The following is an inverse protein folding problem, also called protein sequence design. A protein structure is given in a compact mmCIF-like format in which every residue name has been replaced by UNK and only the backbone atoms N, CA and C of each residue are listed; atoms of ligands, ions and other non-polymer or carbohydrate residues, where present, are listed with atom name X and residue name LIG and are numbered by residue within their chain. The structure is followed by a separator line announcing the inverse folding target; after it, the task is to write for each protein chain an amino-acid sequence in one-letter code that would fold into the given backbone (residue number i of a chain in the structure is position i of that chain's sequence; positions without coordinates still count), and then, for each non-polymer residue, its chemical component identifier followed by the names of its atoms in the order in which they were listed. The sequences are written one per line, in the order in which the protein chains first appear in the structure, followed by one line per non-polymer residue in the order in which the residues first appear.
data_IF_264472142585
#
_entry.id   IF_264472142585
#
_cell.length_a   1.000
_cell.length_b   1.000
_cell.length_c   1.000
_cell.angle_alpha   90.00
_cell.angle_beta   90.00
_cell.angle_gamma   90.00
#
_symmetry.space_group_name_H-M   'P 1'
#
loop_
_entity.id
_entity.type
_entity.pdbx_description
1 polymer ?
#
# COMPACT_ATOMS: atom_id res chain seq x y z
N UNK A 1 -46.90 28.57 -23.20
CA UNK A 1 -46.89 27.17 -22.04
C UNK A 1 -45.45 26.26 -22.51
N UNK A 2 -44.37 26.63 -21.77
CA UNK A 2 -43.00 25.62 -21.66
C UNK A 2 -42.50 25.25 -20.70
N UNK A 3 -42.37 23.82 -20.25
CA UNK A 3 -42.46 23.23 -19.03
C UNK A 3 -41.27 22.41 -19.88
N UNK A 4 -40.22 23.41 -19.30
CA UNK A 4 -38.87 22.01 -18.98
C UNK A 4 -38.22 21.57 -18.31
N UNK A 5 -38.48 20.61 -17.99
CA UNK A 5 -38.00 18.69 -17.32
C UNK A 5 -36.42 18.88 -17.12
N UNK A 6 -36.85 19.16 -16.09
CA UNK A 6 -35.17 18.66 -15.53
C UNK A 6 -35.35 16.98 -15.42
N UNK A 7 -33.93 16.99 -16.03
CA UNK A 7 -33.56 15.28 -15.97
C UNK A 7 -32.89 14.92 -14.12
N UNK A 8 -34.41 14.53 -12.96
CA UNK A 8 -34.07 14.08 -11.78
C UNK A 8 -32.98 12.78 -11.94
N UNK A 9 -31.61 12.97 -11.92
CA UNK A 9 -30.83 11.68 -11.32
C UNK A 9 -31.11 10.68 -10.53
N UNK A 10 -32.15 9.26 -10.26
CA UNK A 10 -32.20 8.50 -9.72
C UNK A 10 -30.89 8.02 -9.35
N UNK A 11 -30.46 8.50 -8.38
CA UNK A 11 -29.18 8.14 -7.47
C UNK A 11 -29.83 6.72 -6.69
N UNK A 12 -30.09 5.53 -7.35
CA UNK A 12 -29.98 4.57 -7.26
C UNK A 12 -28.92 3.93 -6.00
N UNK A 13 -29.22 3.82 -4.49
CA UNK A 13 -28.03 3.32 -3.78
C UNK A 13 -28.24 1.81 -3.27
N UNK A 14 -27.64 1.06 -4.70
CA UNK A 14 -27.56 -0.25 -4.70
C UNK A 14 -26.56 -0.28 -3.35
N UNK A 15 -27.42 -0.87 -2.14
CA UNK A 15 -26.88 -1.32 -1.22
C UNK A 15 -25.53 -2.59 -1.31
N UNK A 16 -24.16 -1.87 -1.18
CA UNK A 16 -23.69 -2.76 -1.62
C UNK A 16 -23.37 -3.78 -0.45
N UNK A 17 -22.90 -5.15 -0.65
CA UNK A 17 -23.14 -6.42 0.58
C UNK A 17 -21.50 -6.52 0.94
N UNK A 18 -21.31 -5.77 1.92
CA UNK A 18 -19.82 -5.88 2.50
C UNK A 18 -20.13 -6.08 3.82
N UNK A 19 -18.89 -7.39 4.62
CA UNK A 19 -18.71 -7.31 5.66
C UNK A 19 -18.18 -6.02 6.36
N UNK A 20 -18.33 -5.75 7.91
CA UNK A 20 -17.99 -4.05 8.05
C UNK A 20 -16.98 -4.17 7.91
N UNK A 21 -15.75 -5.26 8.43
CA UNK A 21 -14.17 -5.26 8.13
C UNK A 21 -13.72 -5.49 6.59
N UNK A 22 -14.59 -5.48 5.80
CA UNK A 22 -14.13 -5.10 4.24
C UNK A 22 -14.11 -3.85 4.15
N UNK A 23 -15.72 -3.18 4.54
CA UNK A 23 -16.36 -2.09 4.72
C UNK A 23 -14.70 -0.52 5.35
N UNK A 24 -14.14 -0.98 6.63
CA UNK A 24 -13.09 -0.71 6.88
C UNK A 24 -12.03 -0.47 6.15
N UNK A 25 -11.53 -1.47 5.86
CA UNK A 25 -10.53 -2.19 4.85
C UNK A 25 -10.61 -1.44 3.59
N UNK A 26 -11.83 -1.36 2.78
CA UNK A 26 -11.57 -0.80 1.30
C UNK A 26 -11.61 1.73 2.01
N UNK A 27 -12.00 1.25 3.18
CA UNK A 27 -11.82 3.13 3.66
C UNK A 27 -9.98 3.32 3.74
N UNK A 28 -9.58 2.60 4.11
CA UNK A 28 -8.26 2.92 4.77
C UNK A 28 -7.67 2.21 3.42
N UNK A 29 -7.47 1.65 2.36
CA UNK A 29 -7.24 1.50 0.96
C UNK A 29 -7.15 2.55 -0.11
N UNK A 30 -8.37 3.67 0.24
CA UNK A 30 -9.32 4.29 -0.45
C UNK A 30 -9.72 3.82 -1.70
N UNK A 31 -10.44 2.66 -1.89
CA UNK A 31 -11.26 1.76 -2.87
C UNK A 31 -12.93 1.89 -2.87
N UNK A 32 -13.23 1.90 -4.03
CA UNK A 32 -14.68 2.32 -3.65
C UNK A 32 -14.92 0.73 -3.97
N UNK A 33 -16.06 0.29 -3.14
CA UNK A 33 -16.91 -0.91 -3.20
C UNK A 33 -17.33 -1.31 -4.08
N UNK A 34 -18.39 0.02 -5.10
CA UNK A 34 -18.92 0.17 -5.82
C UNK A 34 -18.27 -0.41 -7.12
N UNK A 35 -16.80 -0.30 -7.33
CA UNK A 35 -16.29 -0.78 -8.68
C UNK A 35 -15.63 -2.34 -8.47
N UNK A 36 -15.39 -2.62 -7.20
CA UNK A 36 -14.96 -4.41 -7.05
C UNK A 36 -16.52 -5.59 -7.14
N UNK A 37 -16.29 -5.96 -8.09
CA UNK A 37 -16.95 -7.20 -8.41
C UNK A 37 -17.01 -7.81 -7.18
N UNK A 38 -17.81 -8.50 -6.05
CA UNK A 38 -17.67 -9.14 -5.30
C UNK A 38 -17.87 -10.86 -5.56
N UNK A 39 -16.85 -11.54 -5.00
CA UNK A 39 -16.86 -13.06 -5.39
C UNK A 39 -17.50 -13.61 -4.58
N UNK A 40 -17.96 -13.39 -3.20
CA UNK A 40 -18.94 -14.19 -2.25
C UNK A 40 -19.82 -14.52 -2.57
N UNK A 41 -20.87 -15.01 -1.76
CA UNK A 41 -21.98 -15.87 -1.92
C UNK A 41 -23.05 -14.81 -1.96
N UNK A 42 -23.68 -15.03 -2.46
CA UNK A 42 -24.61 -13.67 -3.14
C UNK A 42 -24.36 -12.27 -3.39
N UNK A 43 -22.64 -12.12 -4.22
CA UNK A 43 -22.13 -11.25 -4.59
C UNK A 43 -21.96 -10.07 -3.41
N UNK A 44 -21.42 -11.04 -2.18
CA UNK A 44 -20.56 -10.63 -1.07
C UNK A 44 -19.11 -9.76 -1.30
N UNK A 45 -18.90 -8.84 -0.71
CA UNK A 45 -16.83 -8.68 -1.29
C UNK A 45 -16.22 -8.79 -0.31
N UNK A 46 -15.35 -9.42 -0.73
CA UNK A 46 -14.57 -10.67 0.64
C UNK A 46 -13.26 -9.86 0.76
N UNK A 47 -12.85 -10.00 1.32
CA UNK A 47 -11.12 -8.87 2.16
C UNK A 47 -10.47 -9.76 0.51
N UNK A 48 -10.35 -11.19 0.12
CA UNK A 48 -9.61 -11.16 -1.36
C UNK A 48 -10.00 -10.56 -2.74
N UNK A 49 -11.28 -9.92 -2.48
CA UNK A 49 -11.47 -9.40 -3.78
C UNK A 49 -10.92 -7.94 -3.41
N UNK A 50 -10.72 -7.36 -2.43
CA UNK A 50 -10.28 -5.71 -2.63
C UNK A 50 -8.59 -5.93 -2.85
N UNK A 51 -7.94 -7.01 -2.45
CA UNK A 51 -6.42 -7.41 -2.26
C UNK A 51 -5.85 -7.56 -4.13
N UNK A 52 -7.24 -8.37 -4.61
CA UNK A 52 -6.89 -8.47 -6.09
C UNK A 52 -6.94 -7.22 -7.24
N UNK A 53 -8.09 -5.99 -6.58
CA UNK A 53 -8.42 -4.87 -7.13
C UNK A 53 -7.14 -4.03 -7.22
N UNK A 54 -6.37 -4.34 -6.30
CA UNK A 54 -5.32 -3.38 -5.45
C UNK A 54 -4.23 -4.01 -6.11
N UNK A 55 -3.89 -4.92 -6.69
CA UNK A 55 -2.62 -5.86 -7.41
C UNK A 55 -2.91 -5.14 -9.07
N UNK A 56 -3.89 -5.13 -9.63
CA UNK A 56 -4.78 -5.07 -10.73
C UNK A 56 -4.35 -3.21 -10.96
N UNK A 57 -4.89 -2.47 -10.55
CA UNK A 57 -4.57 -0.99 -10.40
C UNK A 57 -2.70 -0.70 -10.12
N UNK A 58 -2.27 -1.40 -9.50
CA UNK A 58 -0.93 -1.15 -9.64
C UNK A 58 -0.10 -2.03 -11.12
N UNK A 59 -0.82 -2.07 -12.27
CA UNK A 59 0.06 -2.38 -13.40
C UNK A 59 -0.15 -2.01 -14.59
N UNK A 60 -1.24 -0.67 -14.16
CA UNK A 60 -1.61 0.59 -15.23
C UNK A 60 -1.45 2.15 -14.90
N UNK A 61 0.11 2.29 -14.86
CA UNK A 61 0.52 3.67 -15.14
C UNK A 61 2.41 3.59 -15.69
N UNK A 62 1.83 3.29 -16.90
CA UNK A 62 3.15 3.99 -17.59
C UNK A 62 2.67 5.13 -18.49
N UNK A 63 3.95 6.23 -18.58
CA UNK A 63 4.63 7.03 -18.69
C UNK A 63 5.48 8.20 -18.11
N UNK A 64 6.10 8.51 -18.63
CA UNK A 64 7.46 8.23 -20.10
C UNK A 64 8.95 9.36 -19.60
N UNK A 65 10.00 8.48 -19.83
CA UNK A 65 11.20 9.16 -20.20
C UNK A 65 11.66 10.33 -20.18
N UNK A 66 12.78 10.27 -19.09
CA UNK A 66 14.13 10.76 -19.54
C UNK A 66 15.61 10.10 -19.65
N UNK A 67 16.04 10.01 -20.17
CA UNK A 67 17.34 9.45 -20.37
C UNK A 67 18.78 10.26 -19.70
N UNK A 68 19.33 9.41 -18.95
CA UNK A 68 20.38 9.58 -18.36
C UNK A 68 21.90 8.65 -18.36
N UNK A 69 22.66 8.49 -18.71
CA UNK A 69 23.44 7.38 -18.90
C UNK A 69 24.29 6.42 -17.50
N UNK A 70 23.89 5.06 -17.06
CA UNK A 70 24.14 4.47 -16.00
C UNK A 70 25.94 3.98 -15.71
N UNK A 71 25.81 3.86 -14.24
CA UNK A 71 27.23 3.39 -13.97
C UNK A 71 27.02 2.06 -13.43
N UNK A 72 27.65 1.15 -13.92
CA UNK A 72 26.70 -0.43 -13.95
C UNK A 72 27.68 -0.62 -12.48
N UNK A 73 25.94 -0.93 -11.71
CA UNK A 73 26.37 -1.82 -9.96
C UNK A 73 26.25 -3.23 -10.19
N UNK A 74 27.07 -4.02 -10.40
CA UNK A 74 26.92 -5.28 -9.91
C UNK A 74 25.87 -5.88 -9.30
N UNK A 75 24.55 -6.36 -10.18
CA UNK A 75 23.30 -6.80 -9.37
C UNK A 75 23.18 -8.24 -8.92
N UNK A 76 23.73 -8.18 -7.54
CA UNK A 76 23.41 -9.81 -6.92
C UNK A 76 21.78 -9.92 -7.09
N UNK A 77 21.94 -10.68 -8.13
CA UNK A 77 20.05 -10.95 -8.64
C UNK A 77 19.88 -11.76 -7.14
N UNK A 78 19.14 -11.14 -6.17
CA UNK A 78 18.47 -11.89 -4.85
C UNK A 78 16.75 -10.99 -4.76
N UNK A 79 16.74 -10.45 -5.68
CA UNK A 79 15.67 -9.30 -5.84
C UNK A 79 14.58 -10.36 -5.83
N UNK A 80 14.20 -11.37 -5.95
CA UNK A 80 13.06 -11.85 -6.16
C UNK A 80 12.11 -12.29 -4.99
N UNK A 81 12.59 -11.91 -3.83
CA UNK A 81 11.88 -11.84 -2.79
C UNK A 81 12.53 -11.22 -1.20
N UNK A 82 13.26 -10.19 -1.82
CA UNK A 82 13.19 -9.03 -0.69
C UNK A 82 12.43 -7.91 -0.83
N UNK A 83 11.85 -7.67 0.22
CA UNK A 83 10.55 -6.86 0.97
C UNK A 83 11.62 -5.87 1.17
N UNK A 84 11.88 -4.18 0.50
CA UNK A 84 12.65 -3.37 1.16
C UNK A 84 11.44 -1.98 2.08
N UNK A 85 11.26 -2.47 3.68
CA UNK A 85 10.93 -1.72 4.40
C UNK A 85 11.42 -0.35 4.76
N UNK A 86 10.74 0.61 4.55
CA UNK A 86 11.20 2.04 4.91
C UNK A 86 11.63 2.15 6.39
N UNK A 87 12.85 2.41 7.04
CA UNK A 87 12.94 3.18 8.16
C UNK A 87 12.09 4.29 8.67
N UNK A 88 11.78 3.92 9.92
CA UNK A 88 11.30 4.87 10.78
C UNK A 88 11.91 6.20 11.46
N UNK A 89 11.93 7.43 11.29
CA UNK A 89 12.41 8.71 11.71
C UNK A 89 13.05 7.88 12.93
N UNK A 90 12.45 7.40 14.08
CA UNK A 90 12.89 7.14 15.44
C UNK A 90 13.71 6.02 15.39
N UNK A 91 13.51 5.36 14.35
CA UNK A 91 14.83 3.74 14.13
C UNK A 91 15.89 4.50 13.59
N UNK A 92 15.93 5.26 12.76
CA UNK A 92 17.29 6.20 12.07
C UNK A 92 17.92 7.16 13.31
N UNK A 93 17.07 8.07 14.11
CA UNK A 93 17.78 8.46 15.10
C UNK A 93 18.02 7.73 16.42
N UNK A 94 17.56 6.60 16.69
CA UNK A 94 18.29 5.30 17.71
C UNK A 94 19.64 4.89 16.80
N UNK A 95 19.39 4.25 15.48
CA UNK A 95 20.48 3.67 14.50
C UNK A 95 21.65 5.13 14.91
N UNK A 96 21.50 6.22 14.52
CA UNK A 96 22.44 6.71 14.66
C UNK A 96 23.26 7.21 15.59
N UNK A 97 22.75 7.10 16.70
CA UNK A 97 23.27 7.10 18.47
C UNK A 97 23.67 5.84 18.65
N UNK A 98 23.28 4.54 18.25
CA UNK A 98 23.75 3.68 18.64
C UNK A 98 25.26 3.30 17.93
N UNK A 99 25.33 4.05 16.77
CA UNK A 99 26.85 3.95 16.00
C UNK A 99 27.77 4.94 16.55
N UNK A 100 27.36 6.33 16.87
CA UNK A 100 28.27 6.79 17.61
C UNK A 100 29.11 6.25 19.02
N UNK A 101 27.74 5.80 19.24
CA UNK A 101 27.98 5.11 20.98
C UNK A 101 29.09 4.41 20.78
N UNK A 102 29.06 3.14 20.09
CA UNK A 102 29.81 2.06 19.78
C UNK A 102 31.18 2.56 19.27
N UNK A 103 31.26 3.60 18.37
CA UNK A 103 32.21 3.96 18.14
C UNK A 103 33.39 4.90 18.87
N UNK A 104 32.35 5.90 19.92
CA UNK A 104 33.12 6.57 20.38
C UNK A 104 33.58 6.30 22.11
N UNK A 105 33.00 5.41 22.27
CA UNK A 105 33.27 4.84 23.39
C UNK A 105 33.72 3.15 23.39
N UNK A 106 35.01 2.97 23.99
CA UNK A 106 35.30 1.40 24.47
C UNK A 106 34.59 0.55 25.26
N UNK A 107 33.88 -0.12 24.45
CA UNK A 107 33.04 -1.09 25.87
C UNK A 107 33.97 -2.52 26.22
N UNK A 108 33.78 -2.78 27.17
CA UNK A 108 34.08 -3.52 28.09
C UNK A 108 33.14 -4.42 29.11
N UNK A 109 33.36 -5.82 28.67
CA UNK A 109 32.57 -7.18 29.81
C UNK A 109 32.72 -7.55 30.79
N UNK A 110 33.09 -6.97 31.86
CA UNK A 110 33.44 -8.11 32.87
C UNK A 110 32.74 -9.11 33.52
N UNK A 111 33.23 -10.79 33.36
CA UNK A 111 32.76 -11.58 33.76
C UNK A 111 33.38 -12.35 35.14
N UNK A 112 32.31 -12.93 35.93
CA UNK A 112 32.89 -13.34 37.88
C UNK A 112 32.66 -14.39 37.28
N UNK A 113 33.04 -15.30 37.97
CA UNK A 113 33.16 -16.61 38.06
C UNK A 113 32.94 -17.57 39.17
#
# INVERSE_FOLDING_TARGET
SAQASFPTATITQTKILATPLVRCLAKELGIDLATIKGTGIDGKILKEDIIQFQQKTSTSTTNSFVSQPAPLKASINDSAQTEIIKISRLRKAIAQKMVLAKSTIPETTLIDE
#
